data_IF_912841194409
#
_entry.id   IF_912841194409
#
_cell.length_a   1.000
_cell.length_b   1.000
_cell.length_c   1.000
_cell.angle_alpha   90.00
_cell.angle_beta   90.00
_cell.angle_gamma   90.00
#
_symmetry.space_group_name_H-M   'P 1'
#
loop_
_entity.id
_entity.type
_entity.pdbx_description
1 polymer ?
#
# COMPACT_ATOMS: atom_id res chain seq x y z
N UNK A 1 -8.80 10.24 -18.44
CA UNK A 1 -7.62 10.49 -17.39
C UNK A 1 -7.34 11.94 -16.93
N UNK A 2 -6.75 12.18 -15.66
CA UNK A 2 -6.26 13.34 -15.26
C UNK A 2 -5.46 13.78 -14.74
N UNK A 3 -5.49 15.47 -14.86
CA UNK A 3 -3.73 15.66 -14.26
C UNK A 3 -4.23 16.41 -13.24
N UNK A 4 -3.95 16.62 -12.16
CA UNK A 4 -3.95 17.51 -10.53
C UNK A 4 -3.14 17.82 -9.75
N UNK A 5 -3.48 18.81 -9.03
CA UNK A 5 -2.11 19.13 -8.10
C UNK A 5 -1.95 18.15 -7.01
N UNK A 6 -1.19 18.18 -6.11
CA UNK A 6 -0.95 17.73 -5.10
C UNK A 6 -1.77 17.62 -4.10
N UNK A 7 -2.49 19.00 -4.09
CA UNK A 7 -3.55 19.09 -3.44
C UNK A 7 -5.25 18.47 -3.79
N UNK A 8 -4.85 17.95 -4.69
CA UNK A 8 -5.89 16.86 -5.38
C UNK A 8 -7.16 17.95 -6.39
N UNK A 9 -6.51 18.92 -6.64
CA UNK A 9 -7.23 20.19 -7.54
C UNK A 9 -7.37 19.75 -8.65
N UNK A 10 -8.07 19.66 -9.73
CA UNK A 10 -8.54 19.23 -11.25
C UNK A 10 -7.62 20.30 -12.34
N UNK A 11 -6.76 20.02 -12.93
CA UNK A 11 -5.86 20.82 -13.74
C UNK A 11 -6.06 20.74 -15.03
N UNK A 12 -6.72 19.26 -15.67
CA UNK A 12 -7.03 18.82 -16.67
C UNK A 12 -7.37 17.71 -17.04
N UNK A 13 -8.44 17.32 -17.43
CA UNK A 13 -9.19 15.97 -18.00
C UNK A 13 -9.34 15.76 -18.96
N UNK A 14 -9.15 14.23 -19.69
CA UNK A 14 -9.80 14.29 -21.56
C UNK A 14 -9.85 12.83 -21.06
N UNK A 15 -10.67 12.35 -22.09
CA UNK A 15 -11.36 10.92 -22.60
C UNK A 15 -10.04 10.28 -23.63
N UNK A 16 -10.10 8.93 -23.01
CA UNK A 16 -9.25 8.63 -23.99
C UNK A 16 -9.84 6.91 -24.65
N UNK A 17 -10.31 6.62 -25.93
CA UNK A 17 -10.69 5.88 -26.40
C UNK A 17 -9.70 4.28 -26.59
N UNK A 18 -10.33 3.55 -26.26
CA UNK A 18 -9.81 2.15 -26.33
C UNK A 18 -9.65 2.26 -27.88
N UNK A 19 -8.59 1.48 -28.76
CA UNK A 19 -8.30 0.94 -29.97
C UNK A 19 -7.53 -0.10 -29.89
N UNK A 20 -8.15 -1.29 -30.46
CA UNK A 20 -7.02 -2.46 -30.36
C UNK A 20 -6.43 -2.89 -29.03
N UNK A 21 -7.52 -3.03 -28.25
CA UNK A 21 -6.80 -3.37 -26.64
C UNK A 21 -6.15 -2.28 -25.98
N UNK A 22 -5.93 -1.16 -26.57
CA UNK A 22 -5.13 -0.49 -26.09
C UNK A 22 -5.53 0.52 -25.90
N UNK A 23 -5.40 1.81 -24.49
CA UNK A 23 -5.85 3.15 -24.39
C UNK A 23 -4.43 4.19 -24.74
N UNK A 24 -4.41 4.52 -25.29
CA UNK A 24 -3.59 6.06 -25.88
C UNK A 24 -3.96 7.48 -26.56
N UNK A 25 -3.05 7.91 -25.50
CA UNK A 25 -3.69 9.48 -26.11
C UNK A 25 -2.58 10.40 -25.37
N UNK A 26 -3.07 11.81 -25.57
CA UNK A 26 -1.86 13.03 -24.96
C UNK A 26 -2.61 13.71 -24.37
N UNK A 27 -2.21 14.39 -23.19
CA UNK A 27 -2.68 15.65 -22.30
C UNK A 27 -2.35 16.75 -22.68
N UNK A 28 -3.35 17.57 -23.38
CA UNK A 28 -2.55 18.95 -23.51
C UNK A 28 -2.71 19.49 -22.50
N UNK A 29 -0.71 20.09 -22.16
CA UNK A 29 -0.47 20.61 -20.83
C UNK A 29 -0.88 21.99 -20.77
N UNK A 30 -1.69 22.94 -20.31
CA UNK A 30 -1.83 24.71 -20.49
C UNK A 30 -0.36 24.78 -20.54
N UNK A 31 -0.44 25.96 -21.22
CA UNK A 31 1.22 26.93 -21.46
C UNK A 31 0.99 27.90 -20.19
N UNK A 32 0.44 27.57 -19.32
CA UNK A 32 0.48 28.73 -18.10
C UNK A 32 0.36 27.55 -16.49
N UNK A 33 0.63 26.60 -17.38
CA UNK A 33 0.92 25.40 -15.84
C UNK A 33 2.34 26.46 -15.21
N UNK A 34 2.26 26.39 -13.77
CA UNK A 34 3.01 26.06 -12.44
C UNK A 34 3.71 25.29 -13.00
N UNK A 35 5.42 25.60 -12.55
CA UNK A 35 5.92 24.83 -12.69
C UNK A 35 6.53 23.96 -11.33
N UNK A 36 5.72 23.00 -10.92
CA UNK A 36 5.49 22.30 -9.79
C UNK A 36 5.57 20.80 -9.88
N UNK A 37 4.75 20.09 -8.78
CA UNK A 37 4.43 18.32 -8.79
C UNK A 37 3.23 18.74 -8.80
N UNK A 38 2.66 17.36 -10.01
CA UNK A 38 1.19 17.16 -10.86
C UNK A 38 1.20 15.65 -9.91
N UNK A 39 0.02 15.00 -10.08
CA UNK A 39 -0.52 13.78 -10.05
C UNK A 39 -1.56 13.45 -11.43
N UNK A 40 -0.87 12.40 -12.31
CA UNK A 40 -1.23 12.04 -13.07
C UNK A 40 -2.22 10.60 -12.76
N UNK A 41 -3.38 10.97 -13.14
CA UNK A 41 -4.89 9.63 -12.52
C UNK A 41 -5.17 9.25 -13.90
N UNK A 42 -5.11 8.07 -14.03
CA UNK A 42 -6.22 7.28 -15.02
C UNK A 42 -7.29 6.64 -14.38
N UNK A 43 -8.20 6.37 -15.12
CA UNK A 43 -8.73 5.27 -14.47
C UNK A 43 -10.49 5.53 -15.65
N UNK A 44 -11.22 3.95 -15.53
CA UNK A 44 -12.70 4.11 -16.12
C UNK A 44 -13.94 4.85 -15.24
N UNK A 45 -14.80 4.72 -15.79
CA UNK A 45 -15.83 5.34 -14.74
C UNK A 45 -16.26 4.05 -13.86
N UNK A 46 -15.95 2.71 -14.22
CA UNK A 46 -16.62 1.32 -13.21
C UNK A 46 -15.37 1.05 -12.14
N UNK A 47 -14.21 1.83 -12.58
CA UNK A 47 -12.96 1.81 -11.83
C UNK A 47 -12.87 2.46 -10.57
N UNK A 48 -13.93 3.63 -10.37
CA UNK A 48 -14.22 5.10 -9.38
C UNK A 48 -15.40 4.03 -8.25
N UNK A 49 -15.95 2.71 -8.90
CA UNK A 49 -16.93 2.23 -7.53
C UNK A 49 -16.20 1.43 -6.71
N UNK A 50 -14.83 0.74 -7.21
CA UNK A 50 -13.97 0.10 -6.47
C UNK A 50 -13.63 0.71 -5.42
N UNK A 51 -13.32 2.29 -5.11
CA UNK A 51 -12.60 3.53 -4.27
C UNK A 51 -11.44 3.63 -4.86
N UNK A 52 -10.93 4.59 -4.63
CA UNK A 52 -9.52 5.34 -4.65
C UNK A 52 -8.47 4.53 -4.76
N UNK A 53 -8.08 3.79 -4.41
CA UNK A 53 -6.29 2.67 -4.07
C UNK A 53 -6.71 1.99 -5.41
N UNK A 54 -7.96 1.75 -6.26
CA UNK A 54 -8.08 0.90 -7.53
C UNK A 54 -7.49 2.26 -8.92
N UNK A 55 -7.38 3.15 -8.50
CA UNK A 55 -6.86 4.02 -9.32
C UNK A 55 -5.26 4.03 -9.86
N UNK A 56 -5.24 4.18 -11.25
CA UNK A 56 -4.04 4.38 -11.23
C UNK A 56 -3.55 5.96 -11.12
N UNK A 57 -2.20 6.09 -10.60
CA UNK A 57 -1.44 7.25 -10.04
C UNK A 57 -0.33 7.60 -10.49
N UNK A 58 0.24 8.35 -11.00
CA UNK A 58 1.93 8.49 -11.71
C UNK A 58 2.26 10.43 -10.67
N UNK A 59 3.12 10.05 -9.89
CA UNK A 59 3.91 11.82 -9.79
C UNK A 59 4.36 11.46 -11.06
N UNK A 60 3.89 13.80 -11.40
CA UNK A 60 4.93 14.23 -12.88
C UNK A 60 5.09 16.08 -12.85
N UNK A 61 6.57 15.72 -12.48
CA UNK A 61 7.23 17.04 -11.98
C UNK A 61 7.24 17.83 -13.65
N UNK A 62 6.56 19.05 -13.72
CA UNK A 62 6.81 19.93 -14.69
C UNK A 62 8.16 20.75 -14.49
N UNK A 63 8.81 20.71 -15.25
CA UNK A 63 10.16 21.51 -15.45
C UNK A 63 11.09 20.62 -15.08
N UNK A 64 11.92 20.29 -16.50
CA UNK A 64 12.79 19.45 -16.22
C UNK A 64 14.30 20.28 -16.27
N UNK A 65 14.32 21.98 -16.12
CA UNK A 65 15.44 22.37 -15.89
C UNK A 65 15.71 22.76 -14.55
N UNK A 66 15.02 22.64 -13.41
CA UNK A 66 15.23 22.03 -11.77
C UNK A 66 15.51 20.73 -11.81
N UNK A 67 17.23 20.86 -11.70
CA UNK A 67 17.65 19.60 -11.26
C UNK A 67 16.82 19.25 -10.15
N UNK A 68 16.28 17.95 -10.42
CA UNK A 68 15.10 17.33 -8.80
C UNK A 68 16.38 17.45 -7.55
N UNK A 69 16.24 18.51 -7.10
CA UNK A 69 16.56 18.38 -5.87
C UNK A 69 16.73 16.75 -5.35
N UNK A 70 17.65 15.91 -5.51
CA UNK A 70 17.88 14.76 -5.17
C UNK A 70 16.96 14.71 -4.13
N UNK A 71 15.26 13.88 -4.92
CA UNK A 71 14.07 13.49 -4.01
C UNK A 71 15.25 13.05 -2.41
N UNK A 72 15.36 13.91 -1.63
CA UNK A 72 15.91 13.34 0.11
C UNK A 72 14.51 12.59 -0.02
N UNK A 73 15.35 11.39 -0.66
CA UNK A 73 14.53 10.05 0.23
C UNK A 73 13.91 10.69 1.65
N UNK A 74 13.03 11.17 2.02
CA UNK A 74 13.08 11.33 3.14
C UNK A 74 12.48 10.17 3.87
N UNK A 75 13.05 9.10 4.15
CA UNK A 75 13.55 8.00 4.86
C UNK A 75 13.06 8.91 6.45
N UNK A 76 12.83 9.99 6.43
CA UNK A 76 11.96 10.11 8.10
C UNK A 76 11.20 8.69 8.08
N UNK A 77 11.70 8.14 9.24
CA UNK A 77 11.11 7.79 10.36
C UNK A 77 9.88 8.23 10.73
N UNK A 78 8.78 8.62 10.02
CA UNK A 78 7.67 8.98 10.11
C UNK A 78 6.71 8.19 10.55
N UNK A 79 5.88 8.22 11.07
CA UNK A 79 4.49 7.45 11.87
C UNK A 79 4.04 6.89 10.19
N UNK A 80 3.81 5.05 10.37
CA UNK A 80 3.36 4.29 9.39
C UNK A 80 2.40 4.00 9.59
N UNK A 81 1.97 2.80 8.95
CA UNK A 81 0.62 2.06 9.24
C UNK A 81 0.85 0.58 8.38
N UNK A 82 0.31 -0.32 9.25
CA UNK A 82 0.41 -1.88 8.30
C UNK A 82 -0.96 -2.40 8.70
N UNK A 83 -1.10 -2.78 7.11
CA UNK A 83 -2.53 -4.05 7.14
C UNK A 83 -1.81 -5.10 6.96
N UNK A 84 -2.87 -6.52 7.13
CA UNK A 84 -2.39 -7.20 7.21
C UNK A 84 -3.76 -8.17 6.22
N UNK A 85 -3.65 -8.82 5.56
CA UNK A 85 -4.54 -9.92 4.83
C UNK A 85 -4.13 -11.29 4.59
N UNK A 86 -4.77 -12.05 5.21
CA UNK A 86 -4.69 -13.47 5.09
C UNK A 86 -5.19 -13.98 3.96
N UNK A 87 -4.53 -14.81 3.17
CA UNK A 87 -4.65 -15.56 1.91
C UNK A 87 -6.29 -16.04 1.42
N UNK A 88 -6.75 -16.26 2.55
CA UNK A 88 -8.29 -16.74 2.46
C UNK A 88 -9.05 -16.13 2.75
N UNK A 89 -8.80 -14.59 3.53
CA UNK A 89 -9.72 -13.42 4.04
C UNK A 89 -9.63 -13.91 5.33
N UNK A 90 -9.49 -14.82 5.80
CA UNK A 90 -9.54 -15.20 7.39
C UNK A 90 -8.30 -16.06 7.74
N UNK A 91 -8.20 -15.43 9.24
CA UNK A 91 -6.75 -16.43 10.04
C UNK A 91 -7.92 -17.31 10.29
N UNK A 92 -7.64 -18.70 10.58
CA UNK A 92 -8.19 -20.29 11.13
C UNK A 92 -7.29 -21.18 11.75
N UNK A 93 -8.41 -21.28 12.95
CA UNK A 93 -7.95 -21.69 13.77
C UNK A 93 -7.47 -23.26 13.97
N UNK A 94 -6.19 -23.67 14.44
CA UNK A 94 -5.49 -24.92 13.95
C UNK A 94 -4.72 -24.95 12.48
N UNK A 95 -5.27 -24.19 11.61
CA UNK A 95 -4.76 -24.36 10.09
C UNK A 95 -3.94 -23.56 9.92
N UNK A 96 -2.26 -24.06 9.76
CA UNK A 96 -1.31 -23.06 8.64
C UNK A 96 -1.74 -22.44 7.50
N UNK A 97 -1.89 -20.76 8.23
CA UNK A 97 -2.38 -19.61 7.60
C UNK A 97 -1.20 -18.60 6.95
N UNK A 98 -1.26 -18.26 5.54
CA UNK A 98 -0.34 -17.33 4.78
C UNK A 98 -0.89 -16.16 5.36
N UNK A 99 -0.26 -14.91 5.54
CA UNK A 99 -0.47 -14.02 6.14
C UNK A 99 0.32 -12.75 4.75
N UNK A 100 -0.76 -12.26 4.01
CA UNK A 100 0.47 -10.92 3.38
C UNK A 100 0.31 -9.64 4.33
N UNK A 101 0.68 -8.65 3.78
CA UNK A 101 0.98 -7.83 4.62
C UNK A 101 1.55 -6.51 3.63
N UNK A 102 1.18 -5.12 4.08
CA UNK A 102 1.39 -3.59 3.37
C UNK A 102 1.86 -2.73 4.55
N UNK A 103 2.88 -2.29 4.43
CA UNK A 103 3.48 -0.89 5.41
C UNK A 103 3.54 0.37 4.21
N UNK A 104 2.90 1.36 4.99
CA UNK A 104 2.62 2.51 4.31
C UNK A 104 2.71 3.75 5.01
N UNK A 105 3.17 4.72 4.83
CA UNK A 105 3.44 5.94 5.49
C UNK A 105 2.47 6.87 5.32
N UNK A 106 2.09 8.10 6.44
CA UNK A 106 0.70 8.58 5.62
C UNK A 106 0.96 9.57 4.71
N UNK A 107 1.94 9.70 4.70
CA UNK A 107 2.52 10.22 2.37
C UNK A 107 1.79 9.67 1.95
N UNK A 108 1.04 8.33 1.88
CA UNK A 108 1.24 7.32 1.12
C UNK A 108 2.07 6.11 0.49
N UNK A 109 3.97 6.41 0.76
CA UNK A 109 4.60 5.88 0.12
C UNK A 109 4.80 4.30 0.55
N UNK A 110 5.31 3.24 0.50
CA UNK A 110 5.35 1.93 0.76
C UNK A 110 6.59 2.40 2.05
N UNK A 111 6.67 1.71 3.26
CA UNK A 111 7.83 1.85 4.20
C UNK A 111 8.66 0.28 4.23
N UNK A 112 9.41 0.34 4.43
CA UNK A 112 10.31 -1.09 4.66
C UNK A 112 10.51 -1.45 6.29
N UNK A 113 9.67 -2.58 6.65
CA UNK A 113 9.80 -2.94 7.88
C UNK A 113 9.93 -4.48 8.00
N UNK A 114 10.11 -4.60 9.25
CA UNK A 114 10.23 -6.03 10.05
C UNK A 114 9.43 -5.92 10.96
N UNK A 115 8.99 -7.07 11.45
CA UNK A 115 8.27 -7.31 12.23
C UNK A 115 8.03 -8.81 13.01
N UNK A 116 7.76 -9.06 14.24
CA UNK A 116 7.23 -10.05 14.85
C UNK A 116 6.04 -10.11 15.10
N UNK A 117 5.49 -11.15 15.04
CA UNK A 117 4.15 -11.40 15.42
C UNK A 117 3.94 -12.36 16.90
N UNK A 118 3.44 -11.89 17.35
CA UNK A 118 3.33 -12.53 18.90
C UNK A 118 2.10 -12.78 19.55
N UNK A 119 1.61 -14.12 20.13
CA UNK A 119 0.53 -13.86 20.82
C UNK A 119 0.13 -13.28 21.83
N UNK A 120 -1.12 -13.50 22.60
CA UNK A 120 -1.72 -12.23 24.26
C UNK A 120 -0.74 -13.08 25.11
N UNK A 121 0.06 -14.17 25.11
CA UNK A 121 0.83 -14.70 25.87
C UNK A 121 2.42 -14.16 25.88
N UNK A 122 2.64 -13.52 24.85
CA UNK A 122 3.96 -12.84 24.89
C UNK A 122 4.64 -14.05 23.80
N UNK A 123 4.26 -15.08 23.26
CA UNK A 123 5.00 -15.84 22.51
C UNK A 123 5.31 -15.48 21.44
N UNK A 124 6.68 -15.48 20.76
CA UNK A 124 6.83 -15.44 18.81
C UNK A 124 6.49 -16.08 18.36
N UNK A 125 5.66 -16.53 17.61
CA UNK A 125 4.51 -17.37 16.78
C UNK A 125 5.02 -16.97 14.84
N UNK A 126 5.45 -15.64 14.91
CA UNK A 126 6.10 -15.44 13.20
C UNK A 126 7.31 -14.32 13.43
N UNK A 127 7.66 -14.03 12.11
CA UNK A 127 9.00 -12.96 12.60
C UNK A 127 8.61 -12.88 10.89
N UNK A 128 8.69 -11.35 10.31
CA UNK A 128 8.61 -10.99 8.50
C UNK A 128 9.09 -9.78 8.37
N UNK A 129 9.29 -9.78 7.36
CA UNK A 129 10.32 -8.45 6.85
C UNK A 129 9.39 -8.01 5.39
N UNK A 130 9.26 -6.83 4.79
CA UNK A 130 9.10 -6.18 3.35
C UNK A 130 10.26 -7.13 2.97
N UNK A 131 9.17 -7.56 1.86
CA UNK A 131 10.99 -7.95 -0.04
C UNK A 131 10.60 -6.71 -0.80
N UNK A 132 9.22 -6.34 -1.10
CA UNK A 132 9.05 -5.66 -2.30
C UNK A 132 8.12 -4.06 -1.69
N UNK A 133 8.51 -2.91 -2.02
CA UNK A 133 7.78 -1.74 -2.08
C UNK A 133 6.78 -1.70 -0.63
N UNK A 134 7.53 -2.10 0.74
CA UNK A 134 6.87 -2.58 1.98
C UNK A 134 5.79 -3.76 2.08
N UNK A 135 5.76 -4.56 1.17
CA UNK A 135 4.87 -5.87 1.15
C UNK A 135 5.98 -6.96 1.65
N UNK A 136 5.25 -7.94 1.69
CA UNK A 136 5.90 -9.42 1.98
C UNK A 136 4.67 -10.25 2.66
N UNK A 137 4.89 -11.16 2.94
CA UNK A 137 4.10 -12.38 3.42
C UNK A 137 5.29 -13.46 4.52
N UNK A 138 3.83 -13.59 5.75
CA UNK A 138 4.95 -14.79 6.69
C UNK A 138 3.39 -16.14 6.80
N UNK A 139 3.71 -17.36 8.03
CA UNK A 139 3.03 -17.93 7.68
C UNK A 139 3.06 -18.24 9.21
N UNK A 140 2.32 -18.85 9.72
CA UNK A 140 1.56 -19.40 11.28
C UNK A 140 0.40 -20.06 11.44
N UNK A 141 0.22 -20.74 12.82
CA UNK A 141 -0.81 -21.31 13.29
C UNK A 141 -1.32 -20.83 14.09
N UNK A 142 -2.50 -20.21 14.01
CA UNK A 142 -3.57 -19.92 15.10
C UNK A 142 -4.19 -20.70 15.91
N UNK A 143 -4.33 -20.61 17.17
CA UNK A 143 -4.87 -21.53 18.38
C UNK A 143 -6.34 -20.92 18.48
N UNK A 144 -6.87 -21.99 18.80
CA UNK A 144 -8.11 -21.29 19.39
C UNK A 144 -8.20 -20.48 20.17
N UNK A 145 -9.21 -19.55 20.54
CA UNK A 145 -9.16 -18.14 21.34
C UNK A 145 -7.88 -17.28 21.84
N UNK A 146 -6.98 -17.34 20.70
CA UNK A 146 -5.65 -16.37 20.90
C UNK A 146 -5.91 -15.54 20.23
N UNK A 147 -5.69 -13.77 20.12
CA UNK A 147 -5.49 -12.80 19.72
C UNK A 147 -3.52 -12.77 19.48
N UNK A 148 -3.50 -12.18 18.03
CA UNK A 148 -2.20 -11.94 17.89
C UNK A 148 -1.88 -10.60 17.71
N UNK A 149 -0.59 -10.03 17.70
CA UNK A 149 -0.25 -8.61 17.62
C UNK A 149 1.45 -8.62 17.03
N UNK A 150 1.15 -7.69 15.55
CA UNK A 150 2.60 -7.55 15.65
C UNK A 150 3.44 -6.40 15.79
N UNK A 151 4.54 -6.69 16.33
CA UNK A 151 5.24 -5.53 16.57
C UNK A 151 6.29 -5.11 15.25
N UNK A 152 6.29 -4.06 14.53
CA UNK A 152 6.83 -3.28 13.71
C UNK A 152 7.58 -2.37 13.82
N UNK A 153 9.01 -2.24 12.94
CA UNK A 153 9.95 -1.24 13.06
C UNK A 153 10.16 -0.77 11.84
N UNK A 154 10.49 0.01 11.10
CA UNK A 154 10.90 0.67 9.73
C UNK A 154 12.57 -0.05 9.72
N UNK A 155 13.00 -0.49 8.35
CA UNK A 155 14.39 -1.03 8.56
C UNK A 155 15.23 0.27 8.19
N UNK A 156 14.47 1.33 7.91
CA UNK A 156 15.26 2.83 7.88
C UNK A 156 15.62 3.49 9.46
N UNK A 157 15.28 2.68 10.66
CA UNK A 157 15.35 3.12 12.13
C UNK A 157 13.66 3.68 12.27
N UNK A 158 13.72 4.09 13.61
CA UNK A 158 12.50 4.69 14.43
C UNK A 158 11.99 3.76 15.58
N UNK A 159 10.71 4.37 16.14
CA UNK A 159 10.16 3.43 17.28
C UNK A 159 9.14 2.33 16.68
N UNK A 160 9.44 1.24 17.33
CA UNK A 160 8.19 -0.06 16.88
C UNK A 160 6.95 0.41 17.36
N UNK A 161 6.19 0.09 16.76
CA UNK A 161 4.98 0.14 16.75
C UNK A 161 4.28 -1.17 16.74
N UNK A 162 3.02 -1.36 17.41
CA UNK A 162 2.14 -2.68 17.59
C UNK A 162 0.63 -2.58 16.39
N UNK A 163 0.55 -3.18 15.98
CA UNK A 163 -1.06 -3.53 14.95
C UNK A 163 -1.54 -4.86 15.05
N UNK A 164 -2.83 -5.07 15.52
CA UNK A 164 -3.12 -6.31 15.21
C UNK A 164 -3.64 -7.02 14.19
N UNK A 165 -3.71 -8.28 14.38
CA UNK A 165 -3.90 -9.32 13.61
C UNK A 165 -5.79 -9.14 13.30
N UNK A 166 -5.76 -9.63 12.40
CA UNK A 166 -7.33 -10.36 12.60
C UNK A 166 -8.09 -11.60 13.74
N UNK A 167 -8.95 -11.41 13.55
CA UNK A 167 -9.44 -12.58 14.58
C UNK A 167 -9.27 -14.16 13.77
N UNK A 168 -8.71 -15.09 14.21
CA UNK A 168 -9.43 -16.19 13.72
C UNK A 168 -10.50 -16.57 13.97
N UNK A 169 -10.83 -17.50 12.97
CA UNK A 169 -12.31 -18.41 13.12
C UNK A 169 -12.16 -19.77 13.21
N UNK A 170 -13.44 -20.15 13.54
CA UNK A 170 -13.28 -21.93 13.73
C UNK A 170 -13.72 -22.14 12.55
N UNK A 171 -13.96 -21.69 10.99
CA UNK A 171 -14.06 -22.21 9.89
C UNK A 171 -13.75 -23.63 10.10
N UNK A 172 -14.55 -24.51 9.59
CA UNK A 172 -13.99 -26.28 9.04
C UNK A 172 -13.46 -26.54 7.72
N UNK A 173 -13.68 -25.54 6.48
CA UNK A 173 -13.26 -25.61 5.50
C UNK A 173 -12.44 -24.36 4.98
N UNK A 174 -11.53 -24.48 4.52
CA UNK A 174 -10.49 -23.21 3.83
C UNK A 174 -10.74 -23.83 2.20
N UNK A 175 -10.45 -22.87 1.26
CA UNK A 175 -10.12 -23.15 -0.18
C UNK A 175 -8.74 -22.07 -0.41
N UNK A 176 -7.88 -23.39 -0.45
CA UNK A 176 -6.46 -22.62 -1.35
C UNK A 176 -6.90 -22.74 -2.82
N UNK A 177 -6.33 -21.18 -3.52
CA UNK A 177 -6.16 -20.93 -4.98
C UNK A 177 -4.82 -20.95 -5.34
#
# INVERSE_FOLDING_TARGET
VELRTTDNLLVRRIKILQRGGVYAGYLPLPATLAQDEYVLCAYTLYMRNLGGDYLFSKPLSVNPYRQPEKRRRRTAAGPFDVAFFPESGYLIDGQPCRVGFKALGRDGLSRQVTGTVRDDRGRTVARFASRHAGMGSFEFTPRPGRRYTAECVQTSGGKSRRFDLPEANDFTFVLRV
#
